data_IF_535156989263
#
_entry.id   IF_535156989263
#
_cell.length_a   1.000
_cell.length_b   1.000
_cell.length_c   1.000
_cell.angle_alpha   90.00
_cell.angle_beta   90.00
_cell.angle_gamma   90.00
#
_symmetry.space_group_name_H-M   'P 1'
#
loop_
_entity.id
_entity.type
_entity.pdbx_description
1 polymer ?
#
# COMPACT_ATOMS: atom_id res chain seq x y z
N UNK A 1 1.42 -13.94 9.65
CA UNK A 1 2.87 -14.07 8.50
C UNK A 1 2.09 -14.20 7.40
N UNK A 2 2.47 -14.04 5.94
CA UNK A 2 2.19 -14.12 4.94
C UNK A 2 2.11 -15.70 4.61
N UNK A 3 0.94 -16.09 3.67
CA UNK A 3 1.10 -17.39 3.15
C UNK A 3 2.63 -17.69 2.44
N UNK A 4 3.42 -18.12 2.83
CA UNK A 4 5.10 -19.12 1.87
C UNK A 4 5.89 -18.31 2.50
N UNK A 5 5.86 -17.30 3.52
CA UNK A 5 6.85 -16.96 4.28
C UNK A 5 7.92 -17.71 4.94
N UNK A 6 8.99 -17.99 3.95
CA UNK A 6 10.11 -19.03 4.45
C UNK A 6 10.96 -17.95 5.42
N UNK A 7 11.11 -18.25 6.77
CA UNK A 7 12.19 -17.40 7.60
C UNK A 7 13.51 -17.47 6.75
N UNK A 8 14.27 -18.24 6.56
CA UNK A 8 15.28 -18.88 5.61
C UNK A 8 15.93 -17.89 4.35
N UNK A 9 14.30 -17.31 3.93
CA UNK A 9 14.25 -16.40 2.66
C UNK A 9 14.45 -14.70 3.44
N UNK A 10 14.47 -14.65 4.55
CA UNK A 10 14.59 -13.41 5.55
C UNK A 10 15.52 -13.01 6.60
N UNK A 11 16.61 -14.09 5.94
CA UNK A 11 17.85 -13.65 7.15
C UNK A 11 19.10 -13.38 6.26
N UNK A 12 19.48 -12.27 7.72
CA UNK A 12 20.56 -11.37 7.27
C UNK A 12 22.19 -11.59 8.01
N UNK A 13 22.64 -12.08 7.04
CA UNK A 13 23.88 -12.80 8.22
C UNK A 13 25.26 -11.79 8.39
N UNK A 14 24.80 -11.27 7.19
CA UNK A 14 25.78 -10.00 7.58
C UNK A 14 26.39 -8.79 8.20
N UNK A 15 26.31 -9.27 10.00
CA UNK A 15 26.10 -8.59 10.89
C UNK A 15 24.56 -7.16 10.65
N UNK A 16 24.96 -6.04 11.36
CA UNK A 16 23.84 -5.34 11.05
C UNK A 16 23.52 -4.32 9.95
N UNK A 17 22.60 -4.28 9.47
CA UNK A 17 22.36 -3.30 7.88
C UNK A 17 23.12 -2.18 7.81
N UNK A 18 23.79 -2.08 6.72
CA UNK A 18 24.56 -0.31 6.12
C UNK A 18 24.48 -0.62 4.83
N UNK A 19 24.56 0.42 4.18
CA UNK A 19 24.44 0.33 2.45
C UNK A 19 25.27 -0.21 2.31
N UNK A 20 26.53 -0.62 2.92
CA UNK A 20 27.76 -1.31 1.78
C UNK A 20 27.92 -2.82 2.00
N UNK A 21 26.95 -3.20 3.46
CA UNK A 21 26.84 -4.87 3.01
C UNK A 21 25.44 -5.36 2.40
N UNK A 22 24.41 -3.91 2.20
CA UNK A 22 23.27 -4.70 1.80
C UNK A 22 23.67 -4.70 0.08
N UNK A 23 22.63 -6.28 0.14
CA UNK A 23 22.74 -6.48 -2.33
C UNK A 23 21.41 -5.57 -2.70
N UNK A 24 22.15 -3.95 -3.05
CA UNK A 24 20.72 -3.24 -3.81
C UNK A 24 19.94 -4.35 -4.70
N UNK A 25 20.46 -5.35 -5.06
CA UNK A 25 19.95 -6.15 -6.10
C UNK A 25 18.85 -7.21 -5.92
N UNK A 26 18.88 -7.07 -4.56
CA UNK A 26 18.22 -8.04 -3.89
C UNK A 26 17.01 -7.10 -3.30
N UNK A 27 15.74 -7.40 -3.66
CA UNK A 27 14.55 -6.16 -3.25
C UNK A 27 14.68 -6.26 -1.49
N UNK A 28 14.93 -7.49 -1.33
CA UNK A 28 14.50 -8.01 0.59
C UNK A 28 15.38 -7.31 1.08
N UNK A 29 17.18 -6.82 0.43
CA UNK A 29 17.81 -5.99 1.39
C UNK A 29 18.33 -4.37 0.50
N UNK A 30 17.32 -4.35 -0.56
CA UNK A 30 17.78 -2.86 -0.99
C UNK A 30 17.68 -1.70 -0.08
N UNK A 31 16.33 -1.80 0.50
CA UNK A 31 16.12 -0.46 2.03
C UNK A 31 16.37 -0.92 2.70
N UNK A 32 17.06 -2.40 2.90
CA UNK A 32 17.01 -2.58 4.60
C UNK A 32 17.83 -1.28 5.39
N UNK A 33 18.88 -0.74 4.23
CA UNK A 33 19.84 -0.61 5.83
C UNK A 33 19.33 1.14 5.83
N UNK A 34 18.33 1.55 5.19
CA UNK A 34 17.23 2.68 5.41
C UNK A 34 16.21 2.82 6.53
N UNK A 35 15.60 1.32 7.25
CA UNK A 35 15.12 0.66 8.05
C UNK A 35 15.54 0.96 9.06
N UNK A 36 16.61 1.21 9.98
CA UNK A 36 17.36 0.88 11.06
C UNK A 36 17.53 2.36 11.64
N UNK A 37 17.95 2.33 12.86
CA UNK A 37 17.93 3.61 13.59
C UNK A 37 17.48 5.13 12.96
N UNK A 38 16.15 4.58 12.79
CA UNK A 38 14.81 5.61 12.56
C UNK A 38 14.68 6.87 13.41
N UNK A 39 13.84 8.10 13.00
CA UNK A 39 14.25 9.17 13.37
C UNK A 39 13.48 9.22 14.74
N UNK A 40 13.67 9.42 15.57
CA UNK A 40 13.46 9.42 16.92
C UNK A 40 13.77 7.85 17.72
N UNK A 41 14.49 7.25 17.45
CA UNK A 41 15.05 6.11 18.17
C UNK A 41 16.61 6.24 19.22
N UNK A 42 16.35 6.55 20.46
CA UNK A 42 16.75 6.62 21.73
C UNK A 42 17.73 4.97 22.39
N UNK A 43 18.35 4.49 21.57
CA UNK A 43 18.96 3.04 21.93
C UNK A 43 17.93 2.44 20.92
N UNK A 44 18.19 1.23 20.61
CA UNK A 44 17.99 -0.42 20.36
C UNK A 44 17.85 0.52 18.67
N UNK A 45 19.18 -0.09 17.67
CA UNK A 45 19.29 0.24 16.47
C UNK A 45 17.91 -0.18 15.31
N UNK A 46 16.76 -1.17 15.90
CA UNK A 46 15.79 -1.97 15.17
C UNK A 46 14.64 -1.50 15.72
N UNK A 47 13.51 -0.73 15.17
CA UNK A 47 12.66 -0.76 15.50
C UNK A 47 11.80 -2.33 15.61
N UNK A 48 11.90 -3.09 14.76
CA UNK A 48 11.19 -3.84 14.07
C UNK A 48 12.31 -5.28 14.25
N UNK A 49 12.00 -6.54 13.88
CA UNK A 49 13.01 -7.48 13.90
C UNK A 49 13.34 -7.53 12.05
N UNK A 50 14.53 -7.80 12.23
CA UNK A 50 14.97 -7.91 10.53
C UNK A 50 14.69 -8.57 9.60
N UNK A 51 14.20 -10.03 9.56
CA UNK A 51 13.32 -10.33 9.23
C UNK A 51 12.02 -9.69 8.47
N UNK A 52 11.49 -8.86 9.60
CA UNK A 52 10.22 -7.88 9.25
C UNK A 52 10.60 -6.76 8.68
N UNK A 53 12.04 -6.44 8.85
CA UNK A 53 12.38 -5.23 8.10
C UNK A 53 12.83 -5.41 6.39
N UNK A 54 13.06 -6.41 6.55
CA UNK A 54 13.46 -7.23 4.80
C UNK A 54 12.30 -7.06 3.87
N UNK A 55 10.63 -7.55 4.98
CA UNK A 55 9.81 -8.22 3.99
C UNK A 55 9.21 -6.24 3.62
N UNK A 56 9.67 -5.68 4.65
CA UNK A 56 9.58 -3.73 4.08
C UNK A 56 10.28 -3.57 2.94
N UNK A 57 11.50 -3.52 3.26
CA UNK A 57 12.11 -3.76 2.22
C UNK A 57 11.82 -4.36 0.63
N UNK A 58 11.48 -5.48 0.37
CA UNK A 58 10.75 -6.13 -0.50
C UNK A 58 9.00 -5.42 -0.74
N UNK A 59 8.39 -4.88 0.46
CA UNK A 59 7.26 -4.25 -0.04
C UNK A 59 7.67 -2.96 -0.79
N UNK A 60 8.33 -1.84 -0.19
CA UNK A 60 8.96 -0.68 -0.86
C UNK A 60 9.09 -0.75 -2.57
N UNK A 61 9.95 -2.13 -3.00
CA UNK A 61 10.35 -2.11 -4.10
C UNK A 61 9.42 -2.58 -4.59
N UNK A 62 8.29 -3.49 -4.36
CA UNK A 62 7.15 -3.64 -5.09
C UNK A 62 6.05 -3.09 -5.61
N UNK A 63 5.76 -2.01 -4.33
CA UNK A 63 5.34 -0.81 -4.49
C UNK A 63 6.04 0.31 -5.64
N UNK A 64 7.15 -0.23 -6.10
CA UNK A 64 7.81 1.07 -7.08
C UNK A 64 8.57 2.19 -6.44
N UNK A 65 8.32 1.86 -5.02
CA UNK A 65 9.73 3.02 -4.31
C UNK A 65 11.16 2.86 -4.93
N UNK A 66 11.50 4.29 -5.62
CA UNK A 66 12.61 4.62 -6.25
C UNK A 66 13.12 6.15 -6.39
N UNK A 67 13.96 6.62 -6.87
CA UNK A 67 14.22 7.59 -7.13
C UNK A 67 14.00 7.60 -8.44
N UNK A 68 13.30 8.44 -9.00
CA UNK A 68 13.43 8.78 -10.83
C UNK A 68 14.51 9.09 -11.17
N UNK A 69 15.51 8.56 -12.50
CA UNK A 69 16.62 8.32 -13.06
C UNK A 69 16.73 9.64 -13.16
N UNK A 70 17.32 10.97 -12.64
CA UNK A 70 17.58 12.61 -13.18
C UNK A 70 17.97 12.15 -14.94
N UNK A 71 19.27 11.44 -15.44
CA UNK A 71 19.73 11.43 -16.61
C UNK A 71 19.10 10.88 -17.36
N UNK A 72 17.79 9.95 -17.14
CA UNK A 72 17.25 9.03 -18.20
C UNK A 72 15.30 8.94 -17.87
N UNK A 73 15.02 9.98 -16.67
CA UNK A 73 13.55 9.69 -16.39
C UNK A 73 12.91 8.51 -16.07
N UNK A 74 13.76 6.91 -15.75
CA UNK A 74 13.46 5.73 -15.37
C UNK A 74 13.02 6.02 -14.17
N UNK A 75 11.80 5.49 -13.51
CA UNK A 75 11.11 5.07 -12.32
C UNK A 75 10.48 3.86 -12.48
N UNK A 76 10.76 3.08 -11.81
CA UNK A 76 10.52 1.19 -11.76
C UNK A 76 9.12 1.88 -11.11
N UNK A 77 7.65 0.97 -12.51
CA UNK A 77 6.16 1.02 -11.90
C UNK A 77 5.99 0.29 -11.21
N UNK A 78 5.32 0.24 -10.06
CA UNK A 78 4.78 -0.51 -9.07
C UNK A 78 4.08 -1.46 -9.78
N UNK A 79 4.40 -2.57 -8.99
CA UNK A 79 4.17 -4.24 -9.19
C UNK A 79 2.91 -4.60 -8.44
N UNK A 80 2.35 -3.79 -7.42
CA UNK A 80 1.49 -3.31 -6.48
C UNK A 80 0.88 -2.10 -6.04
N UNK A 81 -0.84 -1.97 -6.04
CA UNK A 81 -1.14 -0.75 -5.40
C UNK A 81 -2.00 -1.09 -4.24
N UNK A 82 -2.15 0.22 -3.08
CA UNK A 82 -2.81 0.33 -1.85
C UNK A 82 -4.39 0.69 -2.02
N UNK A 83 -4.82 -0.23 -2.04
CA UNK A 83 -6.67 0.10 -2.37
C UNK A 83 -7.33 0.48 -0.88
N UNK A 84 -7.82 1.34 -0.39
CA UNK A 84 -8.36 1.81 1.17
C UNK A 84 -9.68 0.89 1.10
N UNK A 85 -10.24 0.56 2.56
CA UNK A 85 -11.37 0.38 2.79
C UNK A 85 -12.65 1.01 2.42
N UNK A 86 -13.28 0.65 1.74
CA UNK A 86 -14.64 0.97 1.11
C UNK A 86 -15.66 1.25 1.99
N UNK A 87 -16.88 2.50 1.28
CA UNK A 87 -17.51 2.54 2.55
C UNK A 87 -18.60 1.25 3.33
N UNK A 88 -18.74 0.00 2.72
CA UNK A 88 -19.14 -0.98 3.39
C UNK A 88 -17.85 -1.98 4.18
N UNK A 89 -17.08 -1.82 3.96
CA UNK A 89 -15.92 -2.30 5.00
C UNK A 89 -15.54 -1.47 6.54
N UNK A 90 -14.96 -2.62 7.69
CA UNK A 90 -15.26 -1.64 9.15
C UNK A 90 -13.87 -0.18 8.72
N UNK A 91 -14.55 0.43 9.75
CA UNK A 91 -13.35 1.90 9.56
C UNK A 91 -12.05 1.40 9.25
N UNK A 92 -11.36 2.62 8.72
CA UNK A 92 -10.10 2.11 8.26
C UNK A 92 -9.34 1.68 9.40
N UNK A 93 -9.88 2.45 11.12
CA UNK A 93 -8.96 2.06 12.36
C UNK A 93 -8.87 0.65 12.31
N UNK A 94 -9.87 -0.23 12.04
CA UNK A 94 -9.84 -1.60 11.78
C UNK A 94 -9.75 -2.81 10.57
N UNK A 95 -10.02 -1.81 9.78
CA UNK A 95 -9.37 -2.65 8.60
C UNK A 95 -8.40 -1.88 7.49
N UNK A 96 -7.40 -2.40 7.92
CA UNK A 96 -5.76 -1.76 6.94
C UNK A 96 -6.18 -1.76 5.42
N UNK A 97 -7.15 -2.16 4.72
CA UNK A 97 -7.46 -1.92 3.33
C UNK A 97 -6.47 -3.46 2.57
N UNK A 98 -6.12 -3.07 1.50
CA UNK A 98 -5.42 -4.41 0.47
C UNK A 98 -4.65 -3.48 -0.55
N UNK A 99 -3.73 -4.44 -0.84
CA UNK A 99 -2.84 -4.50 -1.63
C UNK A 99 -3.25 -5.39 -2.86
N UNK A 100 -3.35 -4.80 -3.81
CA UNK A 100 -3.52 -5.52 -5.27
C UNK A 100 -2.71 -5.39 -6.25
N UNK A 101 -2.94 -5.98 -7.51
CA UNK A 101 -2.10 -5.59 -8.65
C UNK A 101 -2.61 -4.86 -9.29
N UNK A 102 -1.54 -3.53 -10.08
CA UNK A 102 -2.63 -2.62 -10.65
C UNK A 102 -3.77 -2.41 -11.17
N UNK A 103 -3.51 -3.91 -12.44
CA UNK A 103 -4.09 -3.82 -13.61
C UNK A 103 -5.99 -4.26 -12.98
N UNK A 104 -6.20 -4.60 -11.49
CA UNK A 104 -7.15 -4.74 -10.84
C UNK A 104 -7.50 -4.09 -9.87
N UNK A 105 -6.88 -2.78 -9.86
CA UNK A 105 -7.21 -1.72 -8.48
C UNK A 105 -8.95 -1.19 -9.41
N UNK A 106 -9.62 -0.98 -8.64
CA UNK A 106 -10.45 0.07 -8.64
C UNK A 106 -10.21 1.28 -9.17
N UNK A 107 -10.39 1.81 -10.24
CA UNK A 107 -10.52 3.24 -11.22
C UNK A 107 -10.74 4.21 -10.07
N UNK A 108 -9.36 5.04 -10.17
CA UNK A 108 -9.08 6.04 -9.02
C UNK A 108 -9.21 7.59 -9.64
N UNK A 109 -9.31 7.74 -10.95
CA UNK A 109 -9.50 8.72 -11.59
C UNK A 109 -10.69 8.65 -12.46
N UNK A 110 -11.99 7.62 -11.96
CA UNK A 110 -13.34 7.73 -12.38
C UNK A 110 -13.94 8.81 -12.10
N UNK A 111 -14.96 8.95 -12.79
CA UNK A 111 -15.80 10.14 -12.50
C UNK A 111 -15.89 10.11 -10.93
N UNK A 112 -16.12 11.68 -10.32
CA UNK A 112 -16.18 11.73 -9.49
C UNK A 112 -17.49 11.39 -8.73
N UNK A 113 -18.57 11.35 -9.48
CA UNK A 113 -19.85 10.59 -9.32
C UNK A 113 -19.86 8.89 -9.06
N UNK A 114 -19.13 8.26 -9.79
CA UNK A 114 -18.60 7.18 -9.89
C UNK A 114 -18.01 6.91 -8.19
N UNK A 115 -17.17 7.33 -8.19
CA UNK A 115 -16.32 7.71 -6.50
C UNK A 115 -17.46 7.76 -5.54
N UNK A 116 -18.37 9.00 -5.52
CA UNK A 116 -18.94 9.22 -4.53
C UNK A 116 -20.31 8.02 -4.05
N UNK A 117 -20.79 7.65 -5.16
CA UNK A 117 -21.51 6.16 -5.20
C UNK A 117 -20.79 5.26 -5.07
N UNK A 118 -19.50 4.77 -5.16
CA UNK A 118 -18.68 3.26 -4.52
C UNK A 118 -18.83 3.68 -2.90
N UNK A 119 -18.83 5.04 -2.64
CA UNK A 119 -18.44 5.15 -1.14
C UNK A 119 -19.37 4.99 -0.50
N UNK A 120 -20.70 4.75 -0.66
CA UNK A 120 -21.59 4.90 -0.11
C UNK A 120 -22.41 2.85 -0.20
N UNK A 121 -22.79 2.90 1.38
CA UNK A 121 -22.74 1.30 1.73
C UNK A 121 -24.21 1.16 0.79
N UNK A 122 -24.06 -0.31 0.72
CA UNK A 122 -25.36 -0.85 0.11
C UNK A 122 -26.64 -0.07 0.77
N UNK A 123 -27.01 0.09 2.02
CA UNK A 123 -28.35 0.56 2.52
C UNK A 123 -28.26 2.41 2.30
N UNK A 124 -26.87 3.23 1.78
CA UNK A 124 -27.66 4.40 1.35
C UNK A 124 -27.63 4.62 0.00
N UNK A 125 -26.92 3.52 -0.69
CA UNK A 125 -27.23 3.49 -1.88
C UNK A 125 -28.70 3.20 -2.19
N UNK A 126 -29.73 2.35 -1.93
CA UNK A 126 -30.74 2.11 -1.77
C UNK A 126 -31.59 3.95 -1.19
N UNK A 127 -31.64 3.95 -0.42
CA UNK A 127 -31.96 5.32 0.01
C UNK A 127 -31.84 6.20 -1.34
N UNK A 128 -30.19 6.73 -1.41
CA UNK A 128 -30.45 7.60 -2.45
C UNK A 128 -31.22 7.19 -3.73
N UNK A 129 -31.17 6.07 -4.19
CA UNK A 129 -32.15 5.74 -5.33
C UNK A 129 -33.48 6.02 -4.85
N UNK A 130 -34.36 5.90 -3.60
CA UNK A 130 -35.45 6.33 -3.80
C UNK A 130 -36.10 7.73 -3.68
N UNK A 131 -34.36 8.07 -2.84
CA UNK A 131 -34.93 10.07 -2.85
C UNK A 131 -34.86 10.14 -4.25
N UNK A 132 -33.87 9.99 -5.20
CA UNK A 132 -33.99 10.59 -6.69
C UNK A 132 -34.55 10.19 -7.45
N UNK A 133 -35.97 9.03 -6.97
CA UNK A 133 -36.42 8.82 -7.89
C UNK A 133 -37.97 9.40 -7.69
N UNK A 134 -37.74 9.83 -6.35
CA UNK A 134 -38.85 10.85 -6.24
C UNK A 134 -38.83 11.93 -6.14
N UNK A 135 -37.67 12.55 -6.31
CA UNK A 135 -37.36 14.02 -7.53
C UNK A 135 -38.01 14.16 -8.62
N UNK A 136 -37.60 13.01 -9.42
CA UNK A 136 -37.42 12.72 -10.99
C UNK A 136 -39.35 12.64 -11.49
N UNK A 137 -40.07 12.11 -10.26
CA UNK A 137 -41.88 12.06 -10.14
C UNK A 137 -41.97 13.40 -10.00
N UNK A 138 -41.44 14.21 -8.81
CA UNK A 138 -41.87 15.50 -9.00
C UNK A 138 -41.55 16.51 -9.78
N UNK A 139 -40.30 16.14 -11.14
CA UNK A 139 -40.55 17.09 -12.12
C UNK A 139 -38.77 17.61 -11.79
N UNK A 140 -38.41 17.46 -10.50
CA UNK A 140 -37.23 18.13 -9.95
C UNK A 140 -35.53 17.61 -10.52
N UNK A 141 -35.74 16.67 -11.63
CA UNK A 141 -34.74 15.92 -12.02
C UNK A 141 -34.73 16.14 -13.07
#
# INVERSE_FOLDING_TARGET
>A
MPKGFDKRNYSFAKGFPTRENCDLDNPREMFLWMLVALPGQNGAQLVMPLSYLMMMSEHLHEAGAMLTCEACGFSKQAQKVYVPPSGDDPHWLTSPGRWVDPDKAPDRDGDPLDQAIEALTGTQKAALFARLKKLAEAGDL
#
